data_IF_010968553189
#
_entry.id   IF_010968553189
#
_cell.length_a   1.000
_cell.length_b   1.000
_cell.length_c   1.000
_cell.angle_alpha   90.00
_cell.angle_beta   90.00
_cell.angle_gamma   90.00
#
_symmetry.space_group_name_H-M   'P 1'
#
loop_
_entity.id
_entity.type
_entity.pdbx_description
1 polymer ?
#
# COMPACT_ATOMS: atom_id res chain seq x y z
N UNK A 1 15.85 2.18 6.77
CA UNK A 1 14.48 2.54 7.79
C UNK A 1 13.72 3.29 7.32
N UNK A 2 14.49 4.98 7.45
CA UNK A 2 13.66 6.20 6.76
C UNK A 2 13.26 6.31 6.03
N UNK A 3 13.33 5.23 4.52
CA UNK A 3 12.67 5.05 3.60
C UNK A 3 11.18 4.80 3.65
N UNK A 4 10.96 3.47 4.76
CA UNK A 4 9.70 3.16 4.70
C UNK A 4 8.66 4.07 5.31
N UNK A 5 9.42 5.00 6.21
CA UNK A 5 8.51 5.80 7.07
C UNK A 5 8.03 6.79 6.11
N UNK A 6 9.32 7.31 5.60
CA UNK A 6 8.56 8.24 4.41
C UNK A 6 7.41 7.54 2.89
N UNK A 7 7.65 6.47 2.72
CA UNK A 7 6.76 5.52 2.04
C UNK A 7 5.44 6.12 2.35
N UNK A 8 5.32 5.51 3.88
CA UNK A 8 3.98 5.86 4.38
C UNK A 8 3.22 6.64 4.77
N UNK A 9 3.99 8.22 4.78
CA UNK A 9 3.54 9.26 4.88
C UNK A 9 2.99 9.66 3.27
N UNK A 10 3.68 9.26 2.02
CA UNK A 10 3.39 9.05 0.86
C UNK A 10 2.10 8.78 0.56
N UNK A 11 1.54 7.76 1.16
CA UNK A 11 0.57 6.65 0.89
C UNK A 11 -0.47 7.25 1.66
N UNK A 12 -0.44 7.54 2.57
CA UNK A 12 -1.68 8.06 3.76
C UNK A 12 -1.70 9.72 3.22
N UNK A 13 -1.15 10.17 1.72
CA UNK A 13 -1.75 11.36 1.15
C UNK A 13 -2.49 10.95 -0.34
N UNK A 14 -2.46 9.88 -0.54
CA UNK A 14 -3.42 8.95 -1.65
C UNK A 14 -4.91 9.09 -1.07
N UNK A 15 -5.63 9.64 -2.56
CA UNK A 15 -6.62 10.12 -2.25
C UNK A 15 -7.25 9.04 -3.61
N UNK A 16 -8.69 9.30 -3.32
CA UNK A 16 -9.05 8.39 -4.18
C UNK A 16 -10.79 8.40 -4.18
N UNK A 17 -10.71 8.45 -6.13
CA UNK A 17 -12.58 8.90 -6.34
C UNK A 17 -12.85 7.86 -7.70
N UNK A 18 -14.33 7.65 -7.82
CA UNK A 18 -15.13 6.92 -8.59
C UNK A 18 -14.50 6.74 -9.98
N UNK A 19 -14.11 5.36 -10.00
CA UNK A 19 -13.74 5.15 -11.81
C UNK A 19 -14.55 5.31 -12.37
N UNK A 20 -14.32 4.16 -14.06
CA UNK A 20 -15.39 4.52 -14.98
C UNK A 20 -17.15 3.33 -15.12
N UNK A 21 -16.11 2.40 -14.01
CA UNK A 21 -17.05 1.58 -13.43
C UNK A 21 -17.49 1.89 -11.97
N UNK A 22 -19.04 1.08 -12.23
CA UNK A 22 -20.05 1.40 -11.07
C UNK A 22 -19.15 1.43 -9.20
N UNK A 23 -18.39 0.05 -9.36
CA UNK A 23 -17.63 -0.49 -8.29
C UNK A 23 -16.15 -0.06 -8.44
N UNK A 24 -15.52 0.83 -9.37
CA UNK A 24 -14.52 1.16 -9.45
C UNK A 24 -13.79 2.35 -9.19
N UNK A 25 -12.44 2.49 -8.83
CA UNK A 25 -11.65 3.27 -8.20
C UNK A 25 -10.50 4.32 -9.12
N UNK A 26 -10.18 5.50 -8.86
CA UNK A 26 -9.31 5.96 -9.42
C UNK A 26 -8.50 6.71 -8.72
N UNK A 27 -7.40 7.23 -8.75
CA UNK A 27 -6.59 8.84 -7.89
C UNK A 27 -7.43 9.80 -8.30
N UNK A 28 -7.50 10.48 -7.17
CA UNK A 28 -8.18 11.77 -7.11
C UNK A 28 -8.07 12.71 -8.23
N UNK A 29 -6.68 13.33 -8.40
CA UNK A 29 -5.63 14.15 -8.95
C UNK A 29 -4.76 14.01 -8.66
N UNK A 30 -4.00 14.85 -9.88
CA UNK A 30 -2.47 15.10 -10.08
C UNK A 30 -1.33 15.01 -8.63
N UNK A 31 -1.51 15.15 -7.32
CA UNK A 31 -1.24 15.35 -6.00
C UNK A 31 -1.00 13.61 -5.75
N UNK A 32 -2.42 13.45 -5.67
CA UNK A 32 -2.41 11.79 -5.34
C UNK A 32 -1.31 11.07 -6.02
N UNK A 33 -1.44 11.21 -7.78
CA UNK A 33 -0.48 10.26 -8.42
C UNK A 33 1.51 10.93 -8.18
N UNK A 34 1.37 12.16 -7.85
CA UNK A 34 2.82 12.25 -7.39
C UNK A 34 2.79 11.68 -6.47
N UNK A 35 2.08 11.31 -5.46
CA UNK A 35 2.52 10.64 -4.02
C UNK A 35 2.71 9.31 -4.18
N UNK A 36 2.03 8.86 -5.09
CA UNK A 36 1.79 7.22 -5.02
C UNK A 36 3.14 7.05 -5.91
N UNK A 37 3.95 8.15 -6.68
CA UNK A 37 4.94 7.85 -7.48
C UNK A 37 6.04 7.55 -6.55
N UNK A 38 6.12 8.91 -5.83
CA UNK A 38 7.20 9.01 -4.81
C UNK A 38 7.20 7.68 -3.37
N UNK A 39 5.82 7.11 -3.25
CA UNK A 39 5.92 5.92 -2.54
C UNK A 39 6.24 4.48 -3.39
N UNK A 40 5.97 5.13 -4.74
CA UNK A 40 6.58 3.70 -5.44
C UNK A 40 8.07 3.95 -5.71
N UNK A 41 8.42 4.62 -6.04
CA UNK A 41 10.00 4.78 -5.92
C UNK A 41 10.54 4.30 -4.46
N UNK A 42 10.08 4.87 -3.36
CA UNK A 42 10.83 4.78 -1.73
C UNK A 42 10.62 3.33 -1.91
N UNK A 43 9.50 2.56 -2.75
CA UNK A 43 9.42 1.36 -2.10
C UNK A 43 10.22 0.19 -2.92
N UNK A 44 10.39 0.88 -4.14
CA UNK A 44 11.33 0.08 -5.06
C UNK A 44 10.88 -0.50 -5.80
N UNK A 45 9.22 -0.11 -6.06
CA UNK A 45 8.12 -1.14 -6.75
C UNK A 45 7.72 -0.24 -8.26
N UNK A 46 6.85 -0.70 -8.76
CA UNK A 46 6.53 -0.53 -10.47
C UNK A 46 4.95 0.50 -9.89
N UNK A 47 5.10 1.79 -10.27
CA UNK A 47 3.90 2.53 -9.71
C UNK A 47 2.42 2.12 -10.03
N UNK A 48 2.47 1.48 -11.32
CA UNK A 48 1.45 1.38 -11.61
C UNK A 48 0.75 -0.51 -11.20
N UNK A 49 2.01 -1.04 -10.87
CA UNK A 49 1.43 -2.16 -9.68
C UNK A 49 0.99 -2.16 -8.28
N UNK A 50 1.47 -0.86 -8.19
CA UNK A 50 1.29 0.01 -6.09
C UNK A 50 -0.28 0.66 -6.90
N UNK A 51 -0.16 1.21 -7.81
CA UNK A 51 -2.05 1.67 -7.99
C UNK A 51 -2.81 0.50 -8.03
N UNK A 52 -2.70 -0.53 -9.16
CA UNK A 52 -3.56 -1.81 -9.25
C UNK A 52 -3.82 -2.30 -8.23
N UNK A 53 -2.44 -2.89 -6.64
CA UNK A 53 -2.79 -3.22 -5.11
C UNK A 53 -3.95 -2.41 -4.56
N UNK A 54 -3.34 -1.17 -5.25
CA UNK A 54 -4.75 -0.14 -3.79
C UNK A 54 -6.23 -0.22 -4.64
N UNK A 55 -6.06 -0.36 -5.82
CA UNK A 55 -7.25 0.10 -6.58
C UNK A 55 -8.29 -1.47 -7.37
N UNK A 56 -7.68 -2.88 -6.73
CA UNK A 56 -8.48 -3.86 -7.20
C UNK A 56 -8.17 -5.07 -6.17
N UNK A 57 -8.57 -5.99 -5.92
CA UNK A 57 -8.43 -7.56 -5.36
C UNK A 57 -8.41 -8.61 -6.43
N UNK A 58 -7.03 -8.96 -5.87
CA UNK A 58 -7.19 -10.21 -7.01
C UNK A 58 -7.72 -11.51 -5.63
N UNK A 59 -8.12 -11.86 -6.44
CA UNK A 59 -8.93 -13.62 -5.60
C UNK A 59 -8.39 -14.52 -6.58
N UNK A 60 -7.63 -15.30 -5.62
CA UNK A 60 -6.53 -16.62 -6.48
C UNK A 60 -7.40 -17.58 -6.18
N UNK A 61 -7.84 -18.33 -7.38
CA UNK A 61 -8.70 -19.95 -7.18
C UNK A 61 -8.01 -20.79 -8.39
N UNK A 62 -8.67 -22.07 -7.74
CA UNK A 62 -7.76 -23.41 -8.92
C UNK A 62 -7.90 -22.69 -10.16
N UNK A 63 -8.90 -22.45 -10.80
CA UNK A 63 -8.94 -22.07 -12.32
C UNK A 63 -8.55 -20.80 -12.79
N UNK A 64 -7.27 -19.79 -11.24
CA UNK A 64 -6.73 -18.99 -11.85
C UNK A 64 -7.27 -17.73 -11.30
N UNK A 65 -6.50 -16.82 -11.03
CA UNK A 65 -6.72 -15.52 -10.71
C UNK A 65 -8.00 -14.53 -11.51
N UNK A 66 -8.83 -14.13 -10.53
CA UNK A 66 -9.68 -12.99 -11.04
C UNK A 66 -9.88 -12.11 -10.11
N UNK A 67 -9.99 -10.61 -11.14
CA UNK A 67 -9.27 -9.09 -10.55
C UNK A 67 -10.76 -9.04 -10.32
N UNK A 68 -10.50 -8.40 -9.21
CA UNK A 68 -12.05 -7.06 -9.25
C UNK A 68 -11.71 -5.64 -8.37
N UNK A 69 -12.11 -4.92 -9.35
CA UNK A 69 -11.91 -3.54 -9.17
C UNK A 69 -12.34 -3.04 -7.64
N UNK A 70 -12.06 -2.36 -6.58
CA UNK A 70 -12.58 -1.67 -5.73
C UNK A 70 -13.22 -0.59 -5.40
N UNK A 71 -14.00 -0.12 -5.08
CA UNK A 71 -14.95 1.29 -4.93
C UNK A 71 -13.93 2.12 -4.11
N UNK A 72 -14.38 3.20 -3.94
CA UNK A 72 -13.28 4.29 -3.34
C UNK A 72 -12.61 4.17 -2.04
N UNK A 73 -14.45 3.49 -1.00
CA UNK A 73 -14.12 3.44 0.14
C UNK A 73 -13.08 2.42 0.06
N UNK A 74 -13.19 0.94 -0.22
CA UNK A 74 -12.64 -0.02 -0.23
C UNK A 74 -11.24 0.18 -0.43
N UNK A 75 -10.77 1.22 -1.66
CA UNK A 75 -9.39 1.25 -2.07
C UNK A 75 -9.07 2.22 -1.33
N UNK A 76 -9.37 2.95 -0.22
CA UNK A 76 -8.96 3.80 0.80
C UNK A 76 -8.34 2.27 2.14
N UNK A 77 -9.09 1.57 2.15
CA UNK A 77 -8.74 0.73 3.16
C UNK A 77 -7.75 -0.43 3.04
N UNK A 78 -7.48 -0.42 1.51
CA UNK A 78 -6.81 -1.20 0.45
C UNK A 78 -5.49 0.06 1.42
N UNK A 79 -4.98 0.65 1.34
CA UNK A 79 -3.89 1.69 1.27
C UNK A 79 -3.72 1.60 3.10
N UNK A 80 -4.22 1.46 3.62
CA UNK A 80 -4.29 2.05 4.98
C UNK A 80 -3.75 0.19 5.25
N UNK A 81 -4.09 -0.46 4.94
CA UNK A 81 -3.72 -2.24 5.63
C UNK A 81 -2.32 -2.08 4.67
N UNK A 82 -2.17 -1.88 3.63
CA UNK A 82 -0.94 -1.73 2.92
C UNK A 82 0.44 -0.29 4.32
N UNK A 83 -0.27 0.73 4.52
CA UNK A 83 0.28 0.95 5.28
C UNK A 83 0.93 0.39 6.85
N UNK A 84 0.18 0.10 7.39
CA UNK A 84 -0.06 -1.37 8.56
C UNK A 84 1.07 -2.29 8.30
N UNK A 85 1.00 -2.93 7.35
CA UNK A 85 1.80 -3.80 6.59
C UNK A 85 3.02 -3.48 6.66
N UNK A 86 3.20 -2.36 6.46
CA UNK A 86 4.98 -1.84 6.12
C UNK A 86 5.52 -1.55 7.38
N UNK A 87 4.69 -0.84 8.28
CA UNK A 87 4.64 -0.78 9.07
C UNK A 87 5.68 -1.37 10.35
N UNK A 88 4.68 -2.59 10.24
CA UNK A 88 4.69 -4.07 11.27
C UNK A 88 5.92 -4.50 10.87
N UNK A 89 6.16 -4.84 9.40
CA UNK A 89 6.92 -5.70 8.80
C UNK A 89 8.40 -4.52 9.44
N UNK A 90 8.43 -3.30 9.53
CA UNK A 90 9.52 -2.42 9.55
C UNK A 90 10.07 -2.54 11.49
N UNK A 91 8.64 -2.77 11.97
CA UNK A 91 8.65 -2.78 13.95
C UNK A 91 9.61 -4.52 13.78
N UNK A 92 8.63 -5.08 13.32
CA UNK A 92 9.37 -6.82 13.24
C UNK A 92 10.93 -7.02 12.90
N UNK A 93 11.14 -6.33 11.96
CA UNK A 93 12.44 -5.73 11.14
C UNK A 93 13.78 -5.63 12.78
N UNK A 94 12.85 -4.59 12.87
CA UNK A 94 13.83 -3.64 14.11
C UNK A 94 13.96 -4.21 15.52
N UNK A 95 12.98 -5.47 15.76
CA UNK A 95 12.54 -5.87 17.14
C UNK A 95 14.22 -7.55 16.86
N UNK A 96 13.93 -7.91 15.52
CA UNK A 96 14.78 -9.35 15.23
C UNK A 96 16.13 -8.56 15.23
N UNK A 97 16.49 -7.83 15.36
CA UNK A 97 18.01 -6.92 15.07
C UNK A 97 18.53 -6.25 16.18
N UNK A 98 17.36 -6.31 17.30
CA UNK A 98 18.08 -5.54 18.72
C UNK A 98 19.05 -7.27 19.31
N UNK A 99 20.14 -7.22 19.37
CA UNK A 99 20.55 -8.05 20.14
C UNK A 99 19.36 -9.10 21.78
N UNK A 100 19.37 -9.83 21.45
CA UNK A 100 18.79 -10.36 23.01
C UNK A 100 18.92 -9.99 24.28
N UNK A 101 20.48 -9.02 23.94
CA UNK A 101 20.66 -8.52 25.57
C UNK A 101 19.87 -8.07 26.25
N UNK A 102 18.57 -7.88 25.49
CA UNK A 102 17.61 -6.91 27.29
C UNK A 102 16.51 -7.70 27.64
N UNK A 103 16.06 -9.09 26.71
CA UNK A 103 15.57 -10.11 27.13
C UNK A 103 16.20 -10.62 28.80
N UNK A 104 17.42 -10.59 29.22
CA UNK A 104 17.79 -10.74 30.62
C UNK A 104 18.13 -10.06 31.54
N UNK A 105 17.07 -9.24 32.44
CA UNK A 105 17.37 -8.02 33.07
C UNK A 105 16.31 -8.43 34.35
#
# INVERSE_FOLDING_TARGET
MLYFVLSILHLGNIDFVKGKEFDSSKLKDEKSLYHLQTAAELLMCNAKSLEDSLCQRVIVTPDGNITKPLDPAAAVLSRDALEKTIYSRLFDWQLNTLPLSCHQC
#
